data_IF_270959801470
#
_entry.id   IF_270959801470
#
_cell.length_a   1.000
_cell.length_b   1.000
_cell.length_c   1.000
_cell.angle_alpha   90.00
_cell.angle_beta   90.00
_cell.angle_gamma   90.00
#
_symmetry.space_group_name_H-M   'P 1'
#
loop_
_entity.id
_entity.type
_entity.pdbx_description
1 polymer ?
#
# COMPACT_ATOMS: atom_id res chain seq x y z
N UNK A 1 8.80 -2.66 1.98
CA UNK A 1 9.12 -1.48 3.01
C UNK A 1 7.92 -0.90 3.45
N UNK A 2 6.75 -1.12 3.11
CA UNK A 2 5.47 -0.46 2.97
C UNK A 2 4.62 -1.23 4.13
N UNK A 3 4.38 -2.82 3.58
CA UNK A 3 3.88 -3.89 4.19
C UNK A 3 4.56 -4.28 6.19
N UNK A 4 6.22 -4.06 6.08
CA UNK A 4 6.68 -3.36 7.56
C UNK A 4 6.03 -2.80 8.43
N UNK A 5 5.84 -1.92 7.55
CA UNK A 5 5.84 -0.47 8.64
C UNK A 5 4.29 -0.44 8.89
N UNK A 6 3.17 -1.06 8.73
CA UNK A 6 2.17 -1.50 8.84
C UNK A 6 1.70 -2.68 9.88
N UNK A 7 3.50 -3.89 10.54
CA UNK A 7 3.28 -4.25 11.36
C UNK A 7 3.42 -6.13 10.72
N UNK A 8 2.95 -5.85 9.11
CA UNK A 8 2.80 -7.37 8.26
C UNK A 8 4.10 -8.16 8.49
N UNK A 9 3.89 -9.33 8.40
CA UNK A 9 5.26 -10.36 9.02
C UNK A 9 4.90 -10.80 7.64
N UNK A 10 6.22 -10.33 6.66
CA UNK A 10 7.07 -11.14 5.32
C UNK A 10 7.85 -12.26 6.20
N UNK A 11 8.21 -13.61 5.58
CA UNK A 11 8.74 -14.71 5.29
C UNK A 11 9.99 -14.10 4.25
N UNK A 12 11.12 -14.71 4.16
CA UNK A 12 11.77 -14.54 3.24
C UNK A 12 11.49 -14.56 1.91
N UNK A 13 10.66 -16.09 1.36
CA UNK A 13 9.60 -16.19 0.06
C UNK A 13 8.46 -15.36 -0.33
N UNK A 14 8.28 -14.53 0.61
CA UNK A 14 6.67 -13.82 0.40
C UNK A 14 7.35 -12.41 -0.40
N UNK A 15 6.59 -12.28 -1.14
CA UNK A 15 6.69 -10.83 -1.96
C UNK A 15 5.09 -9.64 -1.37
N UNK A 16 5.72 -8.41 -1.52
CA UNK A 16 4.52 -7.55 -1.07
C UNK A 16 4.36 -6.54 -2.45
N UNK A 17 3.23 -6.23 -2.56
CA UNK A 17 2.66 -5.72 -3.76
C UNK A 17 1.67 -4.51 -3.18
N UNK A 18 1.90 -3.14 -3.48
CA UNK A 18 0.64 -2.27 -3.39
C UNK A 18 -0.46 -2.60 -3.91
N UNK A 19 -1.84 -2.02 -3.23
CA UNK A 19 -2.90 -2.53 -3.85
C UNK A 19 -3.51 -1.31 -3.96
N UNK A 20 -3.94 -0.48 -4.39
CA UNK A 20 -4.84 0.81 -4.74
C UNK A 20 -5.82 0.68 -5.32
N UNK A 21 -6.95 1.01 -4.17
CA UNK A 21 -8.49 0.82 -5.13
C UNK A 21 -8.41 2.47 -5.71
N UNK A 22 -9.19 2.01 -6.76
CA UNK A 22 -8.77 3.07 -8.28
C UNK A 22 -10.10 2.76 -8.68
N UNK A 23 -10.29 4.35 -9.56
CA UNK A 23 -11.49 4.33 -10.25
C UNK A 23 -11.41 3.84 -11.81
N UNK A 24 -12.03 3.12 -12.37
CA UNK A 24 -11.77 2.77 -13.95
C UNK A 24 -13.33 2.72 -13.74
N UNK A 25 -13.49 3.45 -15.78
CA UNK A 25 -14.39 3.93 -16.49
C UNK A 25 -15.56 2.18 -16.67
N UNK A 26 -16.67 2.12 -17.46
CA UNK A 26 -17.38 1.53 -17.55
C UNK A 26 -17.33 0.31 -18.84
N UNK A 27 -16.33 0.97 -19.65
CA UNK A 27 -16.83 -0.40 -20.26
C UNK A 27 -16.35 -1.75 -20.17
N UNK A 28 -17.29 -2.87 -21.45
CA UNK A 28 -17.19 -3.89 -20.94
C UNK A 28 -15.78 -4.57 -20.68
N UNK A 29 -15.05 -4.71 -22.01
CA UNK A 29 -14.07 -5.27 -21.79
C UNK A 29 -12.95 -4.74 -20.96
N UNK A 30 -12.56 -5.36 -19.86
CA UNK A 30 -11.17 -5.04 -18.87
C UNK A 30 -10.09 -3.98 -19.38
N UNK A 31 -9.59 -4.39 -20.39
CA UNK A 31 -8.56 -3.57 -21.08
C UNK A 31 -8.98 -2.55 -21.69
N UNK A 32 -10.23 -2.64 -22.11
CA UNK A 32 -10.56 -1.30 -22.99
C UNK A 32 -11.16 -0.27 -21.99
N UNK A 33 -11.24 -0.70 -21.22
CA UNK A 33 -11.36 0.66 -19.54
C UNK A 33 -10.05 1.93 -19.49
N UNK A 34 -10.51 2.83 -18.78
CA UNK A 34 -9.59 3.96 -18.70
C UNK A 34 -9.38 4.21 -17.35
N UNK A 35 -8.14 4.39 -17.22
CA UNK A 35 -8.19 4.82 -15.22
C UNK A 35 -8.34 5.68 -15.16
N UNK A 36 -9.68 6.44 -14.88
CA UNK A 36 -9.76 7.73 -14.06
C UNK A 36 -9.28 8.35 -13.09
N UNK A 37 -9.36 7.65 -12.27
CA UNK A 37 -8.92 8.19 -10.90
C UNK A 37 -7.60 6.87 -10.23
N UNK A 38 -6.38 7.35 -9.59
CA UNK A 38 -5.56 6.39 -8.83
C UNK A 38 -5.92 6.31 -7.63
N UNK A 39 -6.92 6.81 -6.97
CA UNK A 39 -6.82 7.34 -5.51
C UNK A 39 -8.61 6.73 -5.20
N UNK A 40 -9.17 5.97 -6.15
CA UNK A 40 -10.81 6.13 -6.24
C UNK A 40 -11.59 7.00 -5.76
N UNK A 41 -10.96 8.17 -6.00
CA UNK A 41 -11.95 9.44 -5.69
C UNK A 41 -11.64 10.27 -4.77
N UNK A 42 -10.60 9.69 -3.73
CA UNK A 42 -9.91 10.52 -3.03
C UNK A 42 -10.82 9.69 -1.91
N UNK A 43 -10.53 8.19 -1.73
CA UNK A 43 -11.43 7.58 -0.74
C UNK A 43 -11.08 7.57 0.88
N UNK A 44 -11.88 7.70 1.75
CA UNK A 44 -11.35 7.80 3.09
C UNK A 44 -11.18 6.37 3.64
N UNK A 45 -10.58 6.19 4.15
CA UNK A 45 -9.80 5.36 5.41
C UNK A 45 -11.02 4.28 5.54
N UNK A 46 -12.20 4.75 6.27
CA UNK A 46 -13.05 4.05 6.58
C UNK A 46 -13.48 3.26 5.44
N UNK A 47 -14.16 4.02 4.61
CA UNK A 47 -14.88 3.44 3.26
C UNK A 47 -13.57 2.11 2.38
N UNK A 48 -12.10 2.86 2.47
CA UNK A 48 -11.43 1.61 1.48
C UNK A 48 -11.49 0.91 2.69
N UNK A 49 -11.48 0.77 4.36
CA UNK A 49 -11.46 -0.77 4.58
C UNK A 49 -12.51 -1.47 5.00
N UNK A 50 -14.09 -0.79 4.81
CA UNK A 50 -14.55 -2.46 4.49
C UNK A 50 -15.04 -2.68 2.78
N UNK A 51 -14.01 -1.85 1.87
CA UNK A 51 -13.71 -2.90 0.53
C UNK A 51 -12.48 -3.52 0.33
N UNK A 52 -11.79 -3.08 1.21
CA UNK A 52 -10.81 -4.41 1.30
C UNK A 52 -10.89 -5.33 2.61
N UNK A 53 -11.95 -5.28 3.41
CA UNK A 53 -12.44 -6.27 3.59
C UNK A 53 -13.00 -7.19 2.74
N UNK A 54 -14.12 -6.97 2.12
CA UNK A 54 -14.76 -7.64 0.75
C UNK A 54 -13.61 -8.31 0.43
N UNK A 55 -12.68 -7.44 -0.61
CA UNK A 55 -11.33 -8.03 -1.05
C UNK A 55 -10.98 -8.89 -0.63
N UNK A 56 -10.26 -9.55 1.00
CA UNK A 56 -9.56 -10.20 1.67
C UNK A 56 -10.80 -11.45 1.73
N UNK A 57 -11.93 -10.90 1.80
CA UNK A 57 -13.29 -12.28 1.72
C UNK A 57 -12.99 -13.23 0.62
N UNK A 58 -13.03 -12.52 -0.68
CA UNK A 58 -13.30 -13.15 -1.70
C UNK A 58 -12.17 -13.70 -2.20
N UNK A 59 -10.97 -13.25 -2.22
CA UNK A 59 -9.62 -13.55 -3.05
C UNK A 59 -8.59 -14.31 -1.69
N UNK A 60 -8.74 -13.79 -0.71
CA UNK A 60 -7.63 -14.40 0.16
C UNK A 60 -8.09 -15.64 0.38
N UNK A 61 -6.67 -16.18 0.64
CA UNK A 61 -6.16 -17.50 0.67
C UNK A 61 -5.17 -17.67 1.27
N UNK A 62 -4.33 -19.22 1.55
CA UNK A 62 -2.94 -19.67 1.91
C UNK A 62 -2.07 -19.10 1.14
N UNK A 63 -2.46 -18.66 -0.37
CA UNK A 63 -1.29 -17.91 -0.93
C UNK A 63 -1.32 -16.22 -0.86
N UNK A 64 -2.79 -15.60 -0.63
CA UNK A 64 -2.70 -14.23 -1.09
C UNK A 64 -3.45 -13.79 0.18
N UNK A 65 -3.19 -12.79 0.66
CA UNK A 65 -3.54 -12.05 1.82
C UNK A 65 -3.59 -10.26 1.78
N UNK A 66 -4.81 -9.79 1.83
CA UNK A 66 -4.91 -8.32 1.73
C UNK A 66 -4.99 -7.69 3.07
N UNK A 67 -4.27 -6.29 3.00
CA UNK A 67 -3.96 -5.46 4.46
C UNK A 67 -4.60 -4.42 3.97
N UNK A 68 -5.27 -3.84 4.90
CA UNK A 68 -6.03 -2.51 4.56
C UNK A 68 -4.66 -1.26 5.21
N UNK A 69 -4.57 -0.59 4.54
CA UNK A 69 -3.66 0.65 4.88
C UNK A 69 -4.60 1.89 4.81
N UNK A 70 -3.76 2.97 4.19
CA UNK A 70 -4.51 4.28 4.49
C UNK A 70 -5.23 4.81 3.36
N UNK A 71 -6.40 5.27 3.44
CA UNK A 71 -7.35 5.35 1.91
C UNK A 71 -6.80 4.82 1.49
N UNK A 72 -6.87 5.33 0.12
CA UNK A 72 -6.56 4.11 -1.28
C UNK A 72 -5.54 3.32 -1.37
N UNK A 73 -4.32 3.19 -0.44
CA UNK A 73 -3.78 2.53 -0.40
C UNK A 73 -3.28 1.40 0.78
N UNK A 74 -3.42 0.02 0.16
CA UNK A 74 -3.17 -0.88 1.04
C UNK A 74 -2.28 -2.01 0.51
N UNK A 75 -2.00 -3.46 1.02
CA UNK A 75 -0.99 -3.73 0.89
C UNK A 75 -1.50 -5.66 0.17
N UNK A 76 -1.16 -6.53 -0.55
CA UNK A 76 -0.87 -7.41 -1.14
C UNK A 76 0.14 -8.17 -0.42
N UNK A 77 0.25 -9.40 0.26
CA UNK A 77 1.19 -10.03 0.76
C UNK A 77 0.84 -11.57 -0.26
N UNK A 78 1.59 -12.03 -1.52
CA UNK A 78 1.83 -13.00 -2.20
C UNK A 78 2.86 -14.05 -1.39
N UNK A 79 2.31 -15.10 -0.89
CA UNK A 79 3.22 -16.40 -0.18
C UNK A 79 4.05 -17.19 -0.94
N UNK A 80 5.21 -17.24 -0.58
CA UNK A 80 6.05 -18.07 -1.43
C UNK A 80 6.29 -17.61 -3.04
N UNK A 81 5.79 -16.08 -3.40
CA UNK A 81 5.82 -15.06 -4.53
C UNK A 81 6.66 -15.25 -5.49
N UNK A 82 6.73 -14.93 -6.76
CA UNK A 82 8.50 -13.84 -7.14
C UNK A 82 8.01 -12.90 -7.45
N UNK A 83 9.05 -11.97 -7.69
CA UNK A 83 8.99 -10.55 -7.96
C UNK A 83 9.02 -10.47 -9.48
N UNK A 84 9.51 -11.67 -10.65
CA UNK A 84 9.39 -11.48 -11.92
C UNK A 84 7.92 -11.37 -12.47
N UNK A 85 7.32 -10.47 -12.26
CA UNK A 85 5.97 -10.43 -12.48
C UNK A 85 5.89 -9.73 -14.00
N UNK A 86 6.64 -9.06 -14.33
CA UNK A 86 6.86 -8.58 -15.36
C UNK A 86 6.59 -6.60 -15.18
N UNK A 87 5.70 -5.82 -16.02
CA UNK A 87 5.78 -4.85 -15.89
C UNK A 87 4.56 -4.42 -15.46
N UNK A 88 5.05 -4.09 -14.04
CA UNK A 88 3.91 -3.97 -13.08
C UNK A 88 3.53 -2.48 -12.80
N UNK A 89 2.59 -1.72 -13.89
CA UNK A 89 2.64 -0.42 -13.55
C UNK A 89 1.72 0.62 -12.33
N UNK A 90 2.79 1.65 -12.22
CA UNK A 90 2.00 2.39 -11.29
C UNK A 90 0.44 3.12 -12.01
N UNK A 91 -0.61 3.15 -10.88
CA UNK A 91 -1.97 3.76 -11.81
C UNK A 91 -1.67 5.03 -11.84
N UNK A 92 -0.89 5.68 -11.18
CA UNK A 92 -0.80 7.35 -11.23
C UNK A 92 -0.24 7.82 -12.62
N UNK A 93 0.47 6.82 -13.22
CA UNK A 93 1.27 7.22 -14.49
C UNK A 93 0.45 6.68 -15.93
N UNK A 94 -0.90 6.25 -15.32
CA UNK A 94 -1.44 5.82 -16.40
C UNK A 94 -3.14 6.21 -16.32
N UNK A 95 -3.25 7.73 -15.50
CA UNK A 95 -4.36 8.88 -14.94
C UNK A 95 -4.79 9.01 -16.45
N UNK A 96 -6.04 8.64 -16.58
CA UNK A 96 -6.54 8.96 -18.30
C UNK A 96 -6.45 8.37 -19.22
N UNK A 97 -5.86 7.08 -19.42
CA UNK A 97 -5.03 6.10 -20.08
C UNK A 97 -5.72 4.68 -20.18
N UNK A 98 -6.21 4.43 -21.34
CA UNK A 98 -6.60 3.12 -21.52
C UNK A 98 -5.74 1.53 -20.76
N UNK A 99 -5.73 1.25 -20.25
CA UNK A 99 -5.59 0.13 -19.15
C UNK A 99 -4.80 -1.25 -19.66
N UNK A 100 -5.17 -1.72 -20.80
CA UNK A 100 -4.77 -2.68 -21.76
C UNK A 100 -3.40 -2.87 -21.91
N UNK A 101 -3.09 -1.78 -22.36
CA UNK A 101 -1.26 -1.75 -22.54
C UNK A 101 -0.50 -1.31 -21.70
N UNK A 102 -1.22 -1.59 -20.37
CA UNK A 102 -0.40 -1.39 -18.65
C UNK A 102 -0.68 -2.61 -18.21
N UNK A 103 -1.62 -3.81 -18.65
CA UNK A 103 -1.59 -5.00 -17.48
C UNK A 103 0.14 -5.67 -18.35
N UNK A 104 0.40 -6.36 -17.40
CA UNK A 104 1.16 -7.16 -17.46
C UNK A 104 0.83 -8.21 -17.68
N UNK A 105 1.90 -9.11 -19.00
CA UNK A 105 2.07 -10.16 -19.87
C UNK A 105 2.63 -11.00 -19.62
N UNK A 106 3.14 -10.93 -18.61
CA UNK A 106 4.13 -12.55 -17.59
C UNK A 106 3.12 -13.22 -17.00
N UNK A 107 3.37 -14.73 -17.70
CA UNK A 107 2.60 -15.71 -16.74
C UNK A 107 2.48 -15.67 -15.27
N UNK A 108 3.45 -15.33 -14.81
CA UNK A 108 3.99 -15.11 -13.21
C UNK A 108 2.39 -14.17 -12.65
N UNK A 109 2.09 -13.17 -13.29
CA UNK A 109 1.59 -11.79 -13.17
C UNK A 109 -0.02 -12.81 -13.38
N UNK A 110 -0.57 -13.73 -13.96
CA UNK A 110 -1.46 -13.81 -14.84
C UNK A 110 -2.72 -14.05 -13.37
N UNK A 111 -2.67 -14.42 -12.37
CA UNK A 111 -3.33 -14.68 -11.23
C UNK A 111 -3.99 -13.23 -10.72
N UNK A 112 -2.85 -12.32 -10.14
CA UNK A 112 -2.81 -11.33 -10.30
C UNK A 112 -3.42 -9.95 -11.15
N UNK A 113 -3.28 -10.44 -12.45
CA UNK A 113 -4.74 -9.53 -13.64
C UNK A 113 -6.07 -9.76 -13.57
N UNK A 114 -5.80 -11.67 -13.64
CA UNK A 114 -7.09 -11.76 -13.14
C UNK A 114 -8.06 -11.61 -11.73
N UNK A 115 -7.17 -11.36 -10.77
CA UNK A 115 -7.89 -11.00 -9.27
C UNK A 115 -8.10 -9.19 -9.67
N UNK A 116 -7.55 -8.22 -10.55
CA UNK A 116 -7.20 -6.92 -10.80
C UNK A 116 -8.59 -6.83 -11.89
N UNK A 117 -8.60 -7.47 -12.92
CA UNK A 117 -10.10 -7.49 -13.56
C UNK A 117 -11.39 -8.32 -12.23
N UNK A 118 -11.18 -8.94 -11.87
CA UNK A 118 -12.64 -10.01 -11.22
C UNK A 118 -12.99 -8.90 -9.87
N UNK A 119 -11.69 -8.19 -9.50
CA UNK A 119 -12.20 -7.16 -8.39
C UNK A 119 -13.40 -5.54 -9.08
N UNK A 120 -12.92 -5.60 -10.22
CA UNK A 120 -13.68 -4.58 -10.74
C UNK A 120 -15.40 -5.26 -10.91
N UNK A 121 -15.68 -6.57 -11.16
CA UNK A 121 -16.98 -7.06 -11.19
C UNK A 121 -18.18 -6.78 -9.44
N UNK A 122 -16.90 -7.84 -8.82
CA UNK A 122 -17.03 -7.38 -7.49
C UNK A 122 -17.19 -6.34 -6.48
N UNK A 123 -16.54 -5.29 -7.03
CA UNK A 123 -16.69 -3.83 -6.54
C UNK A 123 -17.23 -2.69 -6.98
N UNK A 124 -17.85 -2.56 -8.39
CA UNK A 124 -18.85 -2.05 -9.05
C UNK A 124 -20.25 -1.74 -8.26
N UNK A 125 -20.51 -2.80 -7.65
CA UNK A 125 -21.77 -2.64 -6.60
C UNK A 125 -21.91 -2.52 -5.58
N UNK A 126 -20.31 -2.51 -4.90
CA UNK A 126 -20.61 -2.66 -3.56
C UNK A 126 -21.22 -1.52 -2.57
N UNK A 127 -21.68 -1.51 -1.73
CA UNK A 127 -22.30 -0.60 -0.66
C UNK A 127 -21.85 0.53 -0.75
N UNK A 128 -20.50 0.83 -0.28
CA UNK A 128 -19.79 1.78 -0.44
C UNK A 128 -19.62 2.93 -1.30
N UNK A 129 -19.55 1.95 -2.56
CA UNK A 129 -19.64 2.78 -4.15
C UNK A 129 -20.96 3.23 -4.78
N UNK A 130 -21.75 2.54 -4.38
CA UNK A 130 -23.54 2.43 -4.71
C UNK A 130 -23.52 4.24 -3.84
N UNK A 131 -23.38 4.40 -2.26
CA UNK A 131 -23.42 5.32 -1.41
C UNK A 131 -22.39 6.60 -2.29
N UNK A 132 -21.25 6.26 -2.45
CA UNK A 132 -20.56 7.15 -3.45
C UNK A 132 -20.80 7.53 -4.48
N UNK A 133 -21.58 7.20 -5.57
CA UNK A 133 -22.21 7.36 -6.48
C UNK A 133 -23.23 8.41 -6.21
N UNK A 134 -24.09 8.00 -4.76
CA UNK A 134 -25.54 9.03 -4.99
C UNK A 134 -25.12 10.10 -4.40
N UNK A 135 -23.95 10.06 -3.57
CA UNK A 135 -23.31 11.80 -2.99
C UNK A 135 -22.82 12.41 -4.40
N UNK A 136 -22.36 11.79 -5.50
CA UNK A 136 -21.83 12.23 -6.42
C UNK A 136 -20.14 12.35 -6.77
N UNK A 137 -19.82 11.12 -5.72
CA UNK A 137 -18.00 10.92 -5.65
C UNK A 137 -18.10 9.74 -6.69
N UNK A 138 -16.36 9.55 -7.42
CA UNK A 138 -16.22 8.44 -7.92
C UNK A 138 -16.15 7.61 -7.40
N UNK A 139 -16.65 5.93 -7.73
CA UNK A 139 -16.44 4.55 -7.00
C UNK A 139 -14.76 4.05 -7.14
N UNK A 140 -14.74 3.59 -5.79
CA UNK A 140 -13.21 2.73 -5.82
C UNK A 140 -13.70 1.58 -6.33
N UNK A 141 -13.98 1.09 -7.57
CA UNK A 141 -14.45 0.29 -8.53
C UNK A 141 -13.22 -0.78 -8.82
N UNK A 142 -12.19 -0.95 -8.48
CA UNK A 142 -11.48 -2.14 -8.72
C UNK A 142 -9.73 -1.50 -7.96
N UNK A 143 -9.69 -2.99 -7.70
CA UNK A 143 -7.74 -3.10 -7.28
C UNK A 143 -6.65 -2.78 -8.06
N UNK A 144 -5.86 -2.34 -7.95
CA UNK A 144 -4.97 -2.35 -9.08
C UNK A 144 -3.44 -2.72 -8.41
N UNK A 145 -2.62 -4.05 -8.41
CA UNK A 145 -1.86 -4.23 -7.74
C UNK A 145 -0.65 -3.68 -8.79
N UNK A 146 0.43 -3.14 -8.03
CA UNK A 146 2.03 -2.45 -8.78
C UNK A 146 3.01 -2.72 -7.76
N UNK A 147 4.32 -1.95 -8.03
CA UNK A 147 5.37 -2.30 -7.10
C UNK A 147 6.09 -3.35 -6.20
N UNK A 148 6.21 -4.34 -6.83
CA UNK A 148 6.18 -5.31 -6.54
C UNK A 148 7.71 -5.58 -5.37
N UNK A 149 7.57 -6.45 -4.43
CA UNK A 149 9.37 -5.91 -3.82
C UNK A 149 9.24 -7.41 -2.72
N UNK A 150 10.28 -8.44 -2.39
CA UNK A 150 10.80 -8.80 -1.22
C UNK A 150 11.29 -8.26 0.02
N UNK A 151 10.86 -8.53 1.09
CA UNK A 151 11.75 -8.50 2.53
C UNK A 151 13.23 -7.92 1.80
N UNK A 152 13.53 -6.35 2.13
CA UNK A 152 15.03 -6.12 1.92
C UNK A 152 15.86 -6.92 3.10
N UNK A 153 16.95 -7.68 2.74
CA UNK A 153 17.84 -7.65 4.15
C UNK A 153 18.91 -6.61 4.25
N UNK A 154 18.53 -5.73 4.60
CA UNK A 154 19.09 -4.48 5.34
C UNK A 154 19.97 -5.34 6.31
N UNK A 155 21.81 -5.08 6.59
CA UNK A 155 22.43 -5.15 7.65
C UNK A 155 21.57 -3.79 8.78
N UNK A 156 21.69 -4.49 9.80
CA UNK A 156 21.56 -3.50 11.31
C UNK A 156 21.88 -2.14 10.97
N UNK A 157 21.23 -1.00 11.28
CA UNK A 157 22.18 0.42 11.36
C UNK A 157 23.20 0.24 12.18
N UNK A 158 22.94 0.05 13.38
CA UNK A 158 24.06 -0.32 14.51
C UNK A 158 25.31 -1.16 14.24
N UNK A 159 25.07 -2.52 13.31
CA UNK A 159 26.14 -3.04 13.27
C UNK A 159 27.10 -2.54 11.75
N UNK A 160 26.16 -1.63 10.63
CA UNK A 160 26.56 -1.26 10.06
C UNK A 160 27.62 0.32 10.67
N UNK A 161 26.91 0.99 11.03
CA UNK A 161 27.60 2.11 11.49
C UNK A 161 28.50 2.55 12.98
N UNK A 162 28.10 1.28 13.54
CA UNK A 162 28.82 1.86 15.15
C UNK A 162 27.54 2.53 15.77
N UNK A 163 26.71 2.99 15.82
CA UNK A 163 25.49 4.13 16.74
C UNK A 163 24.05 3.62 16.49
N UNK A 164 23.11 3.50 17.46
CA UNK A 164 22.02 3.59 17.38
C UNK A 164 20.93 4.72 16.67
N UNK A 165 20.22 3.95 15.98
CA UNK A 165 19.29 5.35 15.29
C UNK A 165 17.67 4.87 15.69
N UNK A 166 17.19 5.99 15.54
CA UNK A 166 15.46 6.09 15.29
C UNK A 166 14.93 6.94 13.99
N UNK A 167 13.95 6.35 13.95
CA UNK A 167 13.11 7.67 12.23
C UNK A 167 11.71 8.00 13.54
N UNK A 168 11.59 8.98 13.47
CA UNK A 168 10.15 10.16 13.81
C UNK A 168 9.50 9.76 12.20
N UNK A 169 8.92 9.36 11.90
CA UNK A 169 7.93 9.90 10.70
C UNK A 169 6.33 9.05 10.81
N UNK A 170 5.60 10.02 9.90
CA UNK A 170 4.35 9.31 9.87
C UNK A 170 4.30 8.53 8.47
N UNK A 171 5.25 8.67 7.35
CA UNK A 171 4.86 7.81 6.33
C UNK A 171 5.91 6.67 6.37
N UNK A 172 5.23 5.76 6.00
CA UNK A 172 5.11 4.42 6.35
C UNK A 172 6.40 3.93 5.23
N UNK A 173 7.00 4.40 4.39
CA UNK A 173 8.35 4.07 3.33
C UNK A 173 9.63 4.43 4.62
N UNK A 174 9.43 5.92 5.42
CA UNK A 174 10.39 5.92 6.07
C UNK A 174 9.98 5.16 7.84
N UNK A 175 9.24 4.57 8.24
CA UNK A 175 9.22 3.36 8.86
C UNK A 175 9.63 2.60 8.59
N UNK A 176 9.00 1.74 7.46
CA UNK A 176 9.56 0.20 7.20
C UNK A 176 11.19 0.55 7.14
N UNK A 177 11.60 1.20 5.82
CA UNK A 177 13.37 2.08 6.14
C UNK A 177 13.78 1.24 7.97
N UNK A 178 13.43 2.34 8.87
CA UNK A 178 13.80 2.12 9.63
C UNK A 178 13.59 0.85 10.77
N UNK A 179 12.16 0.38 10.43
CA UNK A 179 12.37 -1.13 11.31
C UNK A 179 13.32 -2.24 10.35
N UNK A 180 13.38 -2.39 8.86
CA UNK A 180 13.94 -3.33 8.45
C UNK A 180 15.85 -2.87 8.59
N UNK A 181 16.38 -1.77 9.10
CA UNK A 181 17.71 -1.34 9.58
C UNK A 181 17.73 -1.72 11.13
N UNK A 182 16.88 -1.89 11.72
CA UNK A 182 16.45 -2.08 13.23
C UNK A 182 16.81 -1.14 14.02
N UNK A 183 16.41 0.49 13.17
CA UNK A 183 16.18 1.49 14.21
C UNK A 183 14.57 1.54 14.78
N UNK A 184 14.79 2.17 15.68
CA UNK A 184 13.59 2.25 16.76
C UNK A 184 12.53 3.14 15.75
N UNK A 185 11.18 3.24 15.71
CA UNK A 185 10.50 3.91 15.13
C UNK A 185 9.28 4.22 15.59
N UNK A 186 9.29 5.10 16.70
CA UNK A 186 7.77 5.41 17.32
C UNK A 186 6.85 5.75 17.04
N UNK A 187 5.89 5.74 17.23
CA UNK A 187 4.36 6.44 17.13
C UNK A 187 3.94 8.02 17.48
N UNK A 188 3.90 8.47 17.07
CA UNK A 188 3.58 9.75 17.72
C UNK A 188 2.27 10.43 16.96
N UNK A 189 0.98 10.58 18.20
CA UNK A 189 0.06 11.04 17.93
C UNK A 189 -0.41 11.94 17.23
N UNK A 190 -1.01 11.86 16.04
CA UNK A 190 -1.56 13.28 15.31
C UNK A 190 -0.28 13.58 14.33
N UNK A 191 0.55 12.73 13.99
CA UNK A 191 1.54 12.90 12.99
C UNK A 191 1.25 12.25 11.76
N UNK A 192 1.41 13.59 10.65
CA UNK A 192 0.96 13.19 9.44
C UNK A 192 1.87 13.97 8.26
N UNK A 193 2.25 13.04 7.32
CA UNK A 193 2.72 13.54 6.38
C UNK A 193 2.40 14.98 5.39
N UNK A 194 1.26 15.89 6.21
CA UNK A 194 0.98 17.00 5.43
C UNK A 194 1.71 17.85 6.38
N UNK A 195 0.95 19.57 6.49
CA UNK A 195 1.54 20.57 6.88
C UNK A 195 0.80 20.84 8.18
N UNK A 196 -0.18 19.91 8.62
CA UNK A 196 -1.03 19.96 9.85
C UNK A 196 -0.50 19.01 10.79
N UNK A 197 0.44 18.05 10.32
CA UNK A 197 1.10 17.66 11.36
C UNK A 197 1.40 17.46 12.60
N UNK A 198 1.54 16.85 13.76
CA UNK A 198 2.17 17.87 15.38
C UNK A 198 3.26 17.62 15.24
N UNK A 199 3.87 19.12 14.97
CA UNK A 199 5.11 19.40 15.12
C UNK A 199 5.81 18.53 16.53
N UNK A 200 4.99 19.45 17.53
CA UNK A 200 5.66 19.48 18.87
C UNK A 200 5.63 17.99 19.13
N UNK A 201 4.60 17.16 18.85
CA UNK A 201 4.69 15.47 19.22
C UNK A 201 6.10 14.89 18.99
N UNK A 202 5.94 14.90 17.63
CA UNK A 202 7.85 14.49 16.86
C UNK A 202 8.56 15.38 16.87
N UNK A 203 8.89 16.64 17.80
CA UNK A 203 9.93 16.51 18.37
C UNK A 203 9.98 16.09 19.82
N UNK A 204 9.43 16.17 20.30
CA UNK A 204 9.12 15.64 21.49
C UNK A 204 9.41 14.36 21.77
N UNK A 205 8.87 13.32 21.04
CA UNK A 205 9.48 11.68 20.43
C UNK A 205 10.70 12.01 19.82
N UNK A 206 11.39 12.39 19.38
CA UNK A 206 12.49 12.65 18.95
C UNK A 206 14.01 13.33 20.27
N UNK A 207 13.59 13.69 21.15
CA UNK A 207 14.25 14.03 22.44
C UNK A 207 14.26 12.59 23.03
N UNK A 208 12.94 12.12 23.16
CA UNK A 208 12.80 11.37 24.35
C UNK A 208 13.57 10.15 23.57
N UNK A 209 13.72 9.82 22.14
CA UNK A 209 14.86 8.73 21.78
C UNK A 209 16.12 8.94 22.09
N UNK A 210 16.15 10.46 22.17
CA UNK A 210 17.82 10.58 22.54
C UNK A 210 17.68 10.48 24.20
N UNK A 211 17.33 10.80 24.83
CA UNK A 211 17.11 10.12 26.50
C UNK A 211 16.83 8.81 26.60
N UNK A 212 16.57 7.94 25.66
CA UNK A 212 16.80 6.74 25.67
C UNK A 212 17.69 6.17 25.36
N UNK A 213 19.01 6.71 24.73
CA UNK A 213 20.09 6.88 24.54
C UNK A 213 20.37 6.26 22.97
N UNK A 214 19.61 6.75 21.74
CA UNK A 214 19.86 6.86 20.42
C UNK A 214 20.87 8.06 20.19
N UNK A 215 21.79 7.49 19.24
CA UNK A 215 22.76 8.39 18.92
C UNK A 215 22.45 9.82 17.82
N UNK A 216 21.28 8.84 16.88
CA UNK A 216 20.87 9.24 16.01
C UNK A 216 19.76 9.31 15.73
N UNK A 217 19.05 10.31 15.68
CA UNK A 217 17.60 10.45 15.09
C UNK A 217 16.95 11.28 14.10
N UNK A 218 16.36 10.99 13.37
CA UNK A 218 16.07 11.15 11.98
C UNK A 218 14.60 11.32 11.84
N UNK A 219 14.12 12.80 11.57
CA UNK A 219 12.75 13.21 11.72
C UNK A 219 12.37 13.71 10.48
#
# INVERSE_FOLDING_TARGET
LEAVSIGVKMSETDIALRCNLVTLSDEADYGAKTMLDYSGGDISTEEAAQIIETVQEHFGSSEFDFYSGVAYRHCLIVHNGTTDLGKMTPPHDISGRVIGEYLSTSPNAEKLIAMMRESYDLLKDHPVNKKRIAEGKLPANSIWLWGEGSRPALPSFEEKFGVKGSIVSAVDLLKGIGICAGMNTPEVEGATGYIDTNFEGKANAAIDEWRKGQDLVYI
#
